data_IF_090674156161
#
_entry.id   IF_090674156161
#
_cell.length_a   1.000
_cell.length_b   1.000
_cell.length_c   1.000
_cell.angle_alpha   90.00
_cell.angle_beta   90.00
_cell.angle_gamma   90.00
#
_symmetry.space_group_name_H-M   'P 1'
#
loop_
_entity.id
_entity.type
_entity.pdbx_description
1 polymer ?
#
# COMPACT_ATOMS: atom_id res chain seq x y z
N UNK A 1 -50.52 5.39 2.83
CA UNK A 1 -49.45 6.18 2.94
C UNK A 1 -48.44 5.69 4.16
N UNK A 2 -48.80 4.76 4.82
CA UNK A 2 -48.18 3.67 6.28
C UNK A 2 -46.84 3.28 5.99
N UNK A 3 -46.56 2.69 4.49
CA UNK A 3 -45.92 1.41 4.93
C UNK A 3 -44.52 2.03 3.89
N UNK A 4 -44.20 3.13 3.61
CA UNK A 4 -43.32 3.70 3.26
C UNK A 4 -42.37 4.36 4.23
N UNK A 5 -43.16 5.32 5.73
CA UNK A 5 -42.26 4.96 6.05
C UNK A 5 -41.65 4.48 7.48
N UNK A 6 -42.49 2.81 7.54
CA UNK A 6 -41.89 2.07 8.69
C UNK A 6 -40.48 1.24 7.81
N UNK A 7 -40.59 1.03 6.25
CA UNK A 7 -39.11 0.62 5.39
C UNK A 7 -38.07 1.72 6.16
N UNK A 8 -38.39 2.90 6.09
CA UNK A 8 -37.24 3.85 5.93
C UNK A 8 -37.05 4.19 7.29
N UNK A 9 -37.80 3.39 8.56
CA UNK A 9 -37.07 3.52 9.88
C UNK A 9 -36.49 1.72 9.91
N UNK A 10 -36.52 1.07 8.91
CA UNK A 10 -35.41 0.02 9.57
C UNK A 10 -34.02 -0.04 8.84
N UNK A 11 -34.20 0.86 7.96
CA UNK A 11 -32.88 1.41 7.45
C UNK A 11 -31.86 2.21 8.35
N UNK A 12 -32.58 2.61 9.41
CA UNK A 12 -31.95 2.97 10.99
C UNK A 12 -30.54 1.77 11.55
N UNK A 13 -30.26 1.36 10.48
CA UNK A 13 -28.70 0.05 10.95
C UNK A 13 -28.33 1.60 12.33
N UNK A 14 -28.56 1.08 13.67
CA UNK A 14 -27.51 1.43 14.70
C UNK A 14 -26.66 1.99 14.53
N UNK A 15 -25.86 3.18 14.20
CA UNK A 15 -24.77 2.80 13.89
C UNK A 15 -23.78 2.93 14.62
N UNK A 16 -23.10 1.69 15.51
CA UNK A 16 -22.60 1.50 16.64
C UNK A 16 -21.27 2.16 16.28
N UNK A 17 -20.95 3.43 16.43
CA UNK A 17 -19.73 4.39 16.69
C UNK A 17 -18.51 3.27 17.16
N UNK A 18 -17.52 2.56 16.88
CA UNK A 18 -16.47 2.47 17.75
C UNK A 18 -15.57 3.00 18.16
N UNK A 19 -15.90 3.05 19.60
CA UNK A 19 -14.82 3.91 19.96
C UNK A 19 -13.49 3.23 20.67
N UNK A 20 -12.37 2.82 19.64
CA UNK A 20 -10.79 2.40 20.11
C UNK A 20 -10.50 2.91 21.60
N UNK A 21 -10.83 4.25 21.91
CA UNK A 21 -10.33 4.60 23.12
C UNK A 21 -10.82 3.48 24.40
N UNK A 22 -11.87 3.16 23.97
CA UNK A 22 -12.42 2.01 25.08
C UNK A 22 -11.80 1.06 25.03
N UNK A 23 -10.86 0.20 24.11
CA UNK A 23 -9.77 -0.87 23.92
C UNK A 23 -9.34 -0.48 25.01
N UNK A 24 -8.60 -1.36 25.98
CA UNK A 24 -7.05 -1.16 27.08
C UNK A 24 -6.24 -1.68 26.20
N UNK A 25 -5.77 -0.69 25.04
CA UNK A 25 -4.81 -0.77 23.95
C UNK A 25 -4.12 0.24 23.79
N UNK A 26 -2.74 0.39 23.14
CA UNK A 26 -2.46 1.40 22.45
C UNK A 26 -2.99 2.17 21.32
N UNK A 27 -4.14 2.83 20.90
CA UNK A 27 -4.74 3.62 19.83
C UNK A 27 -3.47 3.66 18.52
N UNK A 28 -2.36 4.15 19.16
CA UNK A 28 -0.83 3.73 18.19
C UNK A 28 -0.80 2.75 17.01
N UNK A 29 -1.26 1.86 17.98
CA UNK A 29 -1.14 0.13 17.28
C UNK A 29 -2.54 -0.42 17.04
N UNK A 30 -3.41 0.34 16.70
CA UNK A 30 -5.10 -0.37 16.64
C UNK A 30 -5.53 0.33 15.24
N UNK A 31 -5.83 -0.61 14.51
CA UNK A 31 -6.65 -0.70 13.34
C UNK A 31 -7.99 -0.98 12.94
N UNK A 32 -8.97 -0.65 12.35
CA UNK A 32 -10.04 -0.80 12.19
C UNK A 32 -10.83 -0.58 11.13
N UNK A 33 -11.48 -1.96 10.95
CA UNK A 33 -11.41 -2.38 9.57
C UNK A 33 -12.98 -2.65 9.32
N UNK A 34 -13.26 -1.91 8.83
CA UNK A 34 -14.56 -1.86 8.44
C UNK A 34 -15.40 -1.45 7.16
N UNK A 35 -16.55 -1.83 6.64
CA UNK A 35 -17.18 -1.65 5.51
C UNK A 35 -17.97 -0.21 5.36
N UNK A 36 -18.19 0.45 6.49
CA UNK A 36 -18.49 2.04 6.68
C UNK A 36 -17.63 2.43 7.11
N UNK A 37 -17.33 3.87 6.43
CA UNK A 37 -16.40 4.97 6.83
C UNK A 37 -17.29 5.48 8.53
N UNK A 38 -18.56 5.52 8.31
CA UNK A 38 -18.99 5.91 9.71
C UNK A 38 -18.75 5.24 11.09
N UNK A 39 -18.44 3.68 10.93
CA UNK A 39 -17.81 2.95 11.70
C UNK A 39 -16.89 3.36 13.08
N UNK A 40 -15.64 4.09 12.75
CA UNK A 40 -14.57 4.82 13.02
C UNK A 40 -14.02 5.97 13.16
N UNK A 41 -15.67 6.81 12.95
CA UNK A 41 -15.77 8.21 12.57
C UNK A 41 -14.91 9.18 14.03
N UNK A 42 -15.08 8.70 15.61
CA UNK A 42 -14.28 9.04 16.16
C UNK A 42 -13.21 8.66 16.45
N UNK A 43 -12.37 8.07 15.75
CA UNK A 43 -10.87 8.20 15.16
C UNK A 43 -10.38 7.66 13.66
N UNK A 44 -10.91 8.83 12.70
CA UNK A 44 -10.55 8.50 11.70
C UNK A 44 -9.54 8.16 11.03
N UNK A 45 -8.36 8.18 11.80
CA UNK A 45 -6.70 7.76 11.09
C UNK A 45 -6.45 6.35 11.92
N UNK A 46 -7.27 6.22 12.71
CA UNK A 46 -7.68 4.48 13.14
C UNK A 46 -8.43 3.52 12.13
N UNK A 47 -8.96 4.21 11.43
CA UNK A 47 -10.40 3.21 10.20
C UNK A 47 -9.43 3.27 8.90
N UNK A 48 -9.65 2.00 8.12
CA UNK A 48 -9.85 1.78 6.88
C UNK A 48 -11.27 1.55 6.44
N UNK A 49 -11.34 1.63 5.53
CA UNK A 49 -12.93 0.99 4.81
C UNK A 49 -12.67 0.42 3.67
N UNK A 50 -12.90 -0.43 3.79
CA UNK A 50 -12.78 -1.81 2.26
C UNK A 50 -14.48 -1.71 1.71
N UNK A 51 -14.29 -2.38 0.81
CA UNK A 51 -15.39 -2.70 -0.29
C UNK A 51 -16.67 -3.70 0.73
N UNK A 52 -17.33 -3.43 0.22
CA UNK A 52 -18.37 -4.57 0.83
C UNK A 52 -18.47 -5.57 -0.03
N UNK A 53 -18.13 -6.66 0.32
CA UNK A 53 -17.90 -8.12 -0.15
C UNK A 53 -19.05 -8.10 -1.11
N UNK A 54 -19.42 -8.72 -1.89
CA UNK A 54 -20.38 -9.10 -2.94
C UNK A 54 -20.91 -10.52 -3.30
N UNK A 55 -20.49 -11.39 -2.31
CA UNK A 55 -20.31 -12.87 -2.49
C UNK A 55 -19.44 -13.54 -3.63
N UNK A 56 -18.50 -12.41 -4.47
CA UNK A 56 -17.59 -13.22 -5.35
C UNK A 56 -16.28 -14.15 -4.79
N UNK A 57 -16.48 -15.43 -5.19
CA UNK A 57 -15.18 -15.82 -4.55
C UNK A 57 -14.02 -16.02 -5.34
N UNK A 58 -13.74 -15.02 -6.10
CA UNK A 58 -12.79 -14.62 -7.17
C UNK A 58 -11.75 -13.26 -6.58
N UNK A 59 -12.94 -12.67 -5.30
CA UNK A 59 -11.99 -11.45 -4.16
C UNK A 59 -10.96 -12.22 -3.79
N UNK A 60 -10.11 -11.08 -3.79
CA UNK A 60 -8.67 -11.35 -3.03
C UNK A 60 -8.66 -10.07 -1.92
N UNK A 61 -9.49 -9.25 -2.04
CA UNK A 61 -9.79 -8.09 -0.92
C UNK A 61 -8.69 -8.44 0.28
N UNK A 62 -9.06 -9.41 0.85
CA UNK A 62 -9.07 -10.17 2.37
C UNK A 62 -7.13 -10.41 2.63
N UNK A 63 -7.27 -10.74 1.66
CA UNK A 63 -6.33 -11.46 1.29
C UNK A 63 -4.87 -10.43 1.08
N UNK A 64 -5.23 -9.19 0.17
CA UNK A 64 -4.18 -8.46 -0.24
C UNK A 64 -4.40 -7.04 1.41
N UNK A 65 -5.50 -7.37 1.77
CA UNK A 65 -5.19 -6.74 3.48
C UNK A 65 -5.03 -7.17 4.15
N UNK A 66 -4.41 -8.19 4.21
CA UNK A 66 -3.25 -9.21 5.15
C UNK A 66 -1.86 -8.80 4.62
N UNK A 67 -1.41 -8.77 3.55
CA UNK A 67 -0.35 -7.92 3.12
C UNK A 67 -0.12 -6.97 3.19
N UNK A 68 -1.42 -5.74 3.84
CA UNK A 68 -0.92 -4.73 3.49
C UNK A 68 -0.62 -4.73 4.78
N UNK A 69 -1.33 -5.44 6.09
CA UNK A 69 -1.19 -5.59 7.10
C UNK A 69 0.04 -5.85 8.05
N UNK A 70 0.64 -6.92 7.22
CA UNK A 70 1.51 -7.94 7.15
C UNK A 70 3.08 -6.87 6.97
N UNK A 71 2.74 -5.83 5.95
CA UNK A 71 3.71 -4.67 5.63
C UNK A 71 3.78 -3.70 6.58
N UNK A 72 2.59 -3.16 7.34
CA UNK A 72 2.82 -2.53 8.29
C UNK A 72 3.70 -3.19 9.85
N UNK A 73 3.31 -4.29 10.01
CA UNK A 73 3.92 -4.85 10.89
C UNK A 73 5.44 -5.13 11.02
N UNK A 74 5.93 -5.11 10.09
CA UNK A 74 7.17 -5.62 9.50
C UNK A 74 8.13 -4.37 9.57
N UNK A 75 7.29 -3.21 8.78
CA UNK A 75 8.27 -1.95 8.96
C UNK A 75 8.54 -1.69 10.12
N UNK A 76 8.11 -1.59 11.13
CA UNK A 76 8.80 -1.14 12.68
C UNK A 76 7.87 -0.10 12.25
N UNK A 77 6.63 0.56 11.78
CA UNK A 77 6.05 1.85 12.12
C UNK A 77 5.28 1.93 13.98
N UNK A 78 6.01 2.86 14.81
CA UNK A 78 5.52 3.22 15.69
C UNK A 78 4.61 3.76 15.51
N UNK A 79 3.86 4.68 15.21
CA UNK A 79 2.33 4.65 14.75
C UNK A 79 1.82 4.78 13.45
N UNK A 80 0.92 3.79 14.03
CA UNK A 80 0.14 3.08 12.51
C UNK A 80 -0.79 4.40 12.07
N UNK A 81 -1.32 5.34 12.64
CA UNK A 81 -2.36 6.21 12.22
C UNK A 81 -1.45 7.33 11.32
N UNK A 82 -0.56 7.29 11.01
CA UNK A 82 0.12 8.11 10.28
C UNK A 82 0.36 7.61 8.64
N UNK A 83 0.64 5.99 8.61
CA UNK A 83 0.42 5.34 7.38
C UNK A 83 -1.14 5.71 7.08
N UNK A 84 -2.01 5.11 7.74
CA UNK A 84 -3.70 5.30 8.03
C UNK A 84 -3.94 6.43 6.60
N UNK A 85 -3.45 7.89 7.56
CA UNK A 85 -3.57 8.84 7.28
C UNK A 85 -3.22 8.94 5.41
N UNK A 86 -1.84 8.41 5.01
CA UNK A 86 -1.74 8.37 3.65
C UNK A 86 -2.80 7.89 2.69
N UNK A 87 -3.66 6.50 3.47
CA UNK A 87 -4.47 5.78 2.30
C UNK A 87 -6.17 6.78 3.05
N UNK A 88 -6.22 7.91 4.02
CA UNK A 88 -7.56 8.41 4.42
C UNK A 88 -8.36 9.29 3.03
N UNK A 89 -8.12 9.30 2.01
CA UNK A 89 -8.05 10.36 1.43
C UNK A 89 -8.33 9.20 -0.12
N UNK A 90 -8.23 8.08 -0.20
CA UNK A 90 -7.98 6.55 -1.34
C UNK A 90 -9.56 6.29 -1.25
N UNK A 91 -9.87 6.25 -1.92
CA UNK A 91 -11.23 5.43 -2.43
C UNK A 91 -11.26 4.14 -1.85
N UNK A 92 -10.26 3.58 -2.64
CA UNK A 92 -9.75 2.12 -2.14
C UNK A 92 -8.44 1.73 -1.81
N UNK A 93 -8.28 1.84 -0.15
CA UNK A 93 -7.29 1.64 0.07
C UNK A 93 -5.98 0.72 -0.11
N UNK A 94 -6.93 -0.69 -0.73
CA UNK A 94 -5.80 -2.22 -0.59
C UNK A 94 -5.60 -1.83 -2.13
N UNK A 95 -6.32 -1.13 -3.39
CA UNK A 95 -5.67 -1.12 -4.92
C UNK A 95 -4.43 0.21 -4.67
N UNK A 96 -4.96 1.12 -3.81
CA UNK A 96 -3.78 1.99 -3.45
C UNK A 96 -2.44 1.45 -3.15
N UNK A 97 -2.56 0.34 -2.18
CA UNK A 97 -1.29 -0.29 -1.62
C UNK A 97 -0.78 -0.48 -2.59
N UNK A 98 -1.69 -1.53 -3.33
CA UNK A 98 -0.88 -2.57 -4.60
C UNK A 98 -0.35 -1.75 -5.68
N UNK A 99 -1.05 -0.90 -5.93
CA UNK A 99 -0.04 0.24 -6.99
C UNK A 99 1.19 1.03 -6.19
N UNK A 100 1.00 1.33 -5.58
CA UNK A 100 2.39 2.05 -4.96
C UNK A 100 3.48 0.40 -4.94
N UNK A 101 2.98 -0.50 -4.18
CA UNK A 101 3.89 -1.69 -4.06
C UNK A 101 4.40 -2.03 -5.86
N UNK A 102 3.64 -2.19 -6.73
CA UNK A 102 3.70 -2.18 -8.15
C UNK A 102 5.17 -0.96 -8.96
N UNK A 103 4.64 0.41 -8.01
CA UNK A 103 5.58 1.38 -9.07
C UNK A 103 6.70 0.82 -8.27
N UNK A 104 7.50 0.69 -6.93
CA UNK A 104 8.27 0.76 -6.28
C UNK A 104 9.13 -0.12 -6.56
N UNK A 105 8.41 -1.46 -7.33
CA UNK A 105 9.01 -2.84 -7.47
C UNK A 105 9.65 -2.17 -9.26
N UNK A 106 9.31 -1.34 -9.85
CA UNK A 106 9.11 -0.90 -11.37
C UNK A 106 10.51 -0.26 -11.13
N UNK A 107 10.17 1.00 -9.70
CA UNK A 107 11.28 1.60 -9.68
C UNK A 107 12.83 0.82 -9.29
N UNK A 108 12.52 0.34 -8.48
CA UNK A 108 13.97 -0.86 -8.01
C UNK A 108 14.50 -1.44 -9.76
N UNK A 109 13.54 -2.04 -10.61
CA UNK A 109 13.68 -2.46 -11.71
C UNK A 109 14.74 -1.44 -12.73
N UNK A 110 14.21 -0.48 -12.66
CA UNK A 110 14.33 0.51 -13.72
C UNK A 110 16.36 1.50 -12.91
N UNK A 111 16.58 1.38 -11.61
CA UNK A 111 17.03 1.41 -11.19
C UNK A 111 18.39 0.51 -11.38
N UNK A 112 18.32 -0.84 -11.09
CA UNK A 112 19.12 -2.00 -11.41
C UNK A 112 19.78 -1.64 -12.71
N UNK A 113 18.98 -1.22 -13.84
CA UNK A 113 18.61 -1.59 -15.30
C UNK A 113 19.79 -0.31 -15.30
N UNK A 114 19.61 0.76 -14.86
CA UNK A 114 20.45 1.82 -14.81
C UNK A 114 22.12 1.66 -14.65
N UNK A 115 22.48 1.15 -13.08
CA UNK A 115 23.09 0.70 -12.60
C UNK A 115 24.07 -0.26 -13.42
N UNK A 116 23.34 -1.34 -14.11
CA UNK A 116 24.27 -2.34 -15.16
C UNK A 116 24.74 -1.52 -16.53
N UNK A 117 23.91 -0.26 -16.82
CA UNK A 117 24.15 -0.03 -17.93
C UNK A 117 25.30 1.17 -17.66
N UNK A 118 25.48 1.64 -17.13
CA UNK A 118 26.92 2.48 -16.20
C UNK A 118 27.72 2.11 -15.96
N UNK A 119 27.73 0.51 -15.23
CA UNK A 119 28.62 -0.40 -15.21
C UNK A 119 29.28 -0.82 -16.88
N UNK A 120 28.67 -1.22 -17.57
CA UNK A 120 28.87 -1.86 -18.89
C UNK A 120 29.86 -0.15 -19.75
N UNK A 121 29.50 0.98 -19.57
CA UNK A 121 30.05 2.15 -19.72
C UNK A 121 31.39 2.16 -19.41
N UNK A 122 31.64 2.20 -17.77
CA UNK A 122 32.71 2.27 -17.17
C UNK A 122 33.97 1.19 -17.57
N UNK A 123 33.23 0.11 -17.82
CA UNK A 123 34.05 -1.03 -18.69
C UNK A 123 34.64 -1.06 -19.57
N UNK A 124 33.99 -0.64 -20.43
CA UNK A 124 33.96 0.15 -22.24
C UNK A 124 34.82 0.99 -21.77
N UNK A 125 35.24 1.69 -20.81
CA UNK A 125 36.48 3.36 -21.07
C UNK A 125 37.60 2.90 -20.69
N UNK A 126 37.91 1.81 -20.08
CA UNK A 126 39.55 1.15 -19.92
C UNK A 126 39.88 0.14 -20.87
N UNK A 127 39.20 -0.60 -21.51
CA UNK A 127 40.09 -1.20 -22.88
C UNK A 127 40.38 -0.16 -24.03
N UNK A 128 40.43 0.61 -24.34
CA UNK A 128 40.57 1.63 -25.43
C UNK A 128 42.41 1.58 -26.30
N UNK A 129 43.01 0.95 -25.04
CA UNK A 129 44.10 1.33 -25.11
C UNK A 129 45.34 0.22 -26.10
N UNK A 130 44.67 -1.12 -26.36
CA UNK A 130 46.06 -2.04 -26.42
C UNK A 130 46.09 -2.06 -27.88
N UNK A 131 45.43 -1.26 -28.71
CA UNK A 131 45.90 -2.00 -30.49
C UNK A 131 46.83 -0.84 -31.09
N UNK A 132 48.03 -0.20 -30.44
CA UNK A 132 48.46 0.64 -31.00
C UNK A 132 50.23 0.26 -30.69
N UNK A 133 50.54 -0.71 -30.21
CA UNK A 133 51.85 -0.70 -29.36
C UNK A 133 52.58 -2.07 -30.58
N UNK A 134 51.68 -3.04 -31.79
CA UNK A 134 52.75 -3.52 -31.99
C UNK A 134 52.89 -3.54 -33.93
N UNK A 135 53.42 -2.85 -33.82
CA UNK A 135 53.60 -2.30 -35.77
C UNK A 135 54.90 -1.54 -36.19
N UNK A 136 55.97 -1.75 -35.29
CA UNK A 136 57.37 -1.20 -36.00
C UNK A 136 58.81 -1.87 -35.41
N UNK A 137 58.44 -3.33 -36.31
CA UNK A 137 59.94 -3.84 -36.31
C UNK A 137 60.21 -5.08 -37.81
N UNK A 138 60.24 -4.41 -39.00
CA UNK A 138 60.46 -5.15 -40.11
C UNK A 138 61.69 -4.05 -41.33
N UNK A 139 62.46 -4.38 -40.73
CA UNK A 139 63.75 -3.84 -41.64
C UNK A 139 65.29 -4.35 -41.43
#
# INVERSE_FOLDING_TARGET
AGLNEFLHLQTDCVFVLQDVSCLNRDTSKVIVVDCKREAFQLQPFNGMALKKWDGNSDDRSLYDLANFLKTIALSGVEDVRIVLENYALEEDPIEAFKRRQAQLAQQEEDQRAAELSQQKKQGLSLGSITSRFWRSKQQ
#
